data_IF_246803799021
#
_entry.id   IF_246803799021
#
_cell.length_a   1.000
_cell.length_b   1.000
_cell.length_c   1.000
_cell.angle_alpha   90.00
_cell.angle_beta   90.00
_cell.angle_gamma   90.00
#
_symmetry.space_group_name_H-M   'P 1'
#
loop_
_entity.id
_entity.type
_entity.pdbx_description
1 polymer ?
#
# COMPACT_ATOMS: atom_id res chain seq x y z
N UNK A 1 -42.21 -0.33 -15.83
CA UNK A 1 -43.15 -0.03 -15.54
C UNK A 1 -42.62 0.13 -13.77
N UNK A 2 -43.09 1.28 -13.43
CA UNK A 2 -42.14 1.77 -12.23
C UNK A 2 -40.86 1.50 -11.67
N UNK A 3 -40.03 2.33 -11.50
CA UNK A 3 -39.80 3.84 -10.65
C UNK A 3 -40.27 3.67 -9.73
N UNK A 4 -40.21 3.83 -8.54
CA UNK A 4 -40.85 4.37 -7.53
C UNK A 4 -40.33 3.20 -6.28
N UNK A 5 -39.55 3.93 -5.13
CA UNK A 5 -38.90 5.13 -4.59
C UNK A 5 -37.99 5.06 -3.40
N UNK A 6 -36.90 6.10 -3.85
CA UNK A 6 -36.21 6.31 -2.10
C UNK A 6 -36.43 7.83 -1.91
N UNK A 7 -37.10 8.12 -0.63
CA UNK A 7 -36.72 9.22 0.10
C UNK A 7 -37.72 8.56 1.32
N UNK A 8 -36.75 8.59 2.61
CA UNK A 8 -36.90 8.52 3.52
C UNK A 8 -35.53 10.02 4.35
N UNK A 9 -35.27 10.87 4.20
CA UNK A 9 -34.36 11.56 4.96
C UNK A 9 -34.39 13.19 4.77
N UNK A 10 -35.79 13.62 5.31
CA UNK A 10 -35.62 15.39 5.26
C UNK A 10 -36.72 15.71 6.59
N UNK A 11 -36.13 15.94 7.71
CA UNK A 11 -36.84 16.91 8.75
C UNK A 11 -35.55 17.78 9.48
N UNK A 12 -35.94 18.79 8.73
CA UNK A 12 -35.00 19.92 8.88
C UNK A 12 -34.98 20.96 8.00
N UNK A 13 -35.91 21.82 8.36
CA UNK A 13 -36.30 23.15 6.67
C UNK A 13 -35.20 23.93 6.66
N UNK A 14 -35.15 24.33 5.28
CA UNK A 14 -35.63 25.55 5.00
C UNK A 14 -35.36 25.45 2.90
N UNK A 15 -36.49 27.02 2.27
CA UNK A 15 -36.78 26.03 1.13
C UNK A 15 -35.99 26.92 -0.26
N UNK A 16 -36.28 26.91 -0.87
CA UNK A 16 -36.37 27.50 -2.59
C UNK A 16 -35.03 27.24 -3.26
N UNK A 17 -34.86 26.86 -4.82
CA UNK A 17 -35.76 27.31 -5.31
C UNK A 17 -35.15 25.90 -6.92
N UNK A 18 -36.40 25.64 -7.39
CA UNK A 18 -36.05 25.32 -9.37
C UNK A 18 -35.44 24.29 -9.63
N UNK A 19 -36.11 22.80 -10.17
CA UNK A 19 -36.37 22.56 -11.63
C UNK A 19 -35.00 22.58 -12.28
N UNK A 20 -34.30 21.54 -13.06
CA UNK A 20 -34.74 20.87 -14.20
C UNK A 20 -34.48 19.95 -13.84
N UNK A 21 -35.49 18.73 -14.32
CA UNK A 21 -35.02 17.07 -14.99
C UNK A 21 -34.62 17.02 -15.94
N UNK A 22 -33.46 16.32 -16.47
CA UNK A 22 -33.39 16.10 -17.71
C UNK A 22 -33.05 14.48 -17.34
N UNK A 23 -33.80 14.02 -18.07
CA UNK A 23 -33.67 12.51 -18.39
C UNK A 23 -32.74 12.39 -19.32
N UNK A 24 -31.85 11.38 -19.97
CA UNK A 24 -31.26 11.22 -20.60
C UNK A 24 -30.94 9.33 -20.91
N UNK A 25 -32.24 8.72 -21.49
CA UNK A 25 -32.29 6.93 -21.41
C UNK A 25 -31.31 6.99 -22.82
N UNK A 26 -30.51 6.11 -22.82
CA UNK A 26 -29.21 5.73 -23.75
C UNK A 26 -28.01 5.78 -23.89
N UNK A 27 -27.22 5.14 -23.29
CA UNK A 27 -25.94 5.57 -23.56
C UNK A 27 -24.86 4.59 -22.70
N UNK A 28 -24.49 3.33 -23.23
CA UNK A 28 -23.27 2.83 -22.46
C UNK A 28 -22.12 3.67 -22.33
N UNK A 29 -22.30 3.99 -20.56
CA UNK A 29 -20.85 4.36 -20.26
C UNK A 29 -20.86 4.27 -18.66
N UNK A 30 -20.70 3.31 -18.29
CA UNK A 30 -20.19 3.29 -17.14
C UNK A 30 -18.99 4.16 -16.83
N UNK A 31 -18.47 4.63 -16.22
CA UNK A 31 -17.41 5.21 -15.95
C UNK A 31 -17.34 4.63 -14.38
N UNK A 32 -16.92 3.35 -14.13
CA UNK A 32 -16.61 2.45 -13.14
C UNK A 32 -15.33 1.72 -13.13
N UNK A 33 -14.27 2.36 -14.16
CA UNK A 33 -12.97 1.62 -13.43
C UNK A 33 -12.12 2.46 -13.94
N UNK A 34 -11.81 3.74 -12.17
CA UNK A 34 -10.61 4.15 -12.05
C UNK A 34 -9.57 2.58 -11.91
N UNK A 35 -9.26 2.11 -12.82
CA UNK A 35 -7.82 1.63 -12.04
C UNK A 35 -6.98 2.31 -11.42
N UNK A 36 -6.47 1.53 -9.98
CA UNK A 36 -6.23 1.86 -9.01
C UNK A 36 -4.83 2.05 -9.96
N UNK A 37 -4.37 3.35 -10.89
CA UNK A 37 -2.96 3.00 -11.08
C UNK A 37 -2.21 4.13 -9.92
N UNK A 38 -1.23 3.16 -9.63
CA UNK A 38 -0.40 3.22 -8.95
C UNK A 38 0.54 4.84 -9.60
N UNK A 39 0.07 5.59 -9.08
CA UNK A 39 0.88 6.95 -9.64
C UNK A 39 1.78 6.56 -8.92
N UNK A 40 2.72 6.53 -9.79
CA UNK A 40 4.09 6.35 -9.36
C UNK A 40 4.90 7.61 -9.36
N UNK A 41 4.88 8.37 -7.94
CA UNK A 41 5.04 9.02 -7.51
C UNK A 41 6.85 9.45 -7.26
N UNK A 42 7.48 10.47 -7.05
CA UNK A 42 8.58 10.64 -6.70
C UNK A 42 8.51 11.14 -5.05
N UNK A 43 9.32 9.98 -4.05
CA UNK A 43 8.63 10.53 -2.55
C UNK A 43 10.33 11.54 -2.50
N UNK A 44 10.58 11.29 -0.84
CA UNK A 44 11.26 12.03 -0.27
C UNK A 44 13.01 11.51 -0.31
N UNK A 45 12.93 10.48 -0.56
CA UNK A 45 13.96 9.70 -0.71
C UNK A 45 14.39 9.08 -1.91
N UNK A 46 13.73 9.72 -3.10
CA UNK A 46 13.76 8.96 -4.29
C UNK A 46 15.49 9.24 -4.91
N UNK A 47 16.12 8.41 -5.35
CA UNK A 47 17.76 8.55 -5.82
C UNK A 47 17.97 7.90 -4.67
N UNK A 48 18.23 8.43 -3.51
CA UNK A 48 19.10 7.77 -2.87
C UNK A 48 19.93 6.15 -2.43
N UNK A 49 20.82 6.14 -2.63
CA UNK A 49 21.40 4.69 -2.63
C UNK A 49 21.87 4.45 -0.81
N UNK A 50 21.43 3.32 -0.92
CA UNK A 50 21.07 2.27 0.25
C UNK A 50 22.37 0.79 0.06
N UNK A 51 23.63 0.63 0.97
CA UNK A 51 23.92 -0.22 1.10
C UNK A 51 23.42 -1.60 1.67
N UNK A 52 23.32 -2.71 1.33
CA UNK A 52 22.57 -3.96 1.83
C UNK A 52 23.12 -5.07 1.73
N UNK A 53 23.82 -5.73 2.92
CA UNK A 53 25.18 -6.39 3.08
C UNK A 53 25.12 -7.43 2.02
N UNK A 54 24.15 -8.23 1.76
CA UNK A 54 24.34 -9.21 0.43
C UNK A 54 23.65 -8.58 -0.85
N UNK A 55 23.18 -7.17 -1.54
CA UNK A 55 23.00 -7.12 -2.51
C UNK A 55 23.58 -6.02 -3.03
N UNK A 56 24.44 -5.57 -2.08
CA UNK A 56 25.19 -3.78 -2.53
C UNK A 56 24.59 -3.00 -2.80
N UNK A 57 24.84 -1.99 -3.52
CA UNK A 57 24.20 -0.54 -3.06
C UNK A 57 22.97 -1.08 -4.37
N UNK A 58 21.45 -0.31 -3.82
CA UNK A 58 20.56 -0.51 -4.17
C UNK A 58 20.19 1.04 -4.21
N UNK A 59 19.40 1.89 -5.31
CA UNK A 59 18.91 3.32 -5.46
C UNK A 59 17.79 3.08 -5.43
N UNK A 60 16.67 4.42 -4.43
CA UNK A 60 15.22 4.18 -4.44
C UNK A 60 15.02 4.82 -5.67
N UNK A 61 13.65 4.23 -6.59
CA UNK A 61 13.22 4.79 -7.70
C UNK A 61 12.01 5.54 -7.66
N UNK A 62 10.82 4.77 -7.16
CA UNK A 62 9.57 5.11 -7.41
C UNK A 62 8.75 4.87 -6.10
N UNK A 63 7.73 5.89 -5.55
CA UNK A 63 7.26 5.78 -4.34
C UNK A 63 5.97 4.89 -5.31
N UNK A 64 5.75 3.45 -4.35
CA UNK A 64 4.50 2.32 -4.19
C UNK A 64 3.74 2.91 -3.72
N UNK A 65 4.24 2.91 -1.99
CA UNK A 65 3.13 3.74 -1.26
C UNK A 65 3.38 4.43 -0.28
N UNK A 66 2.62 5.47 0.43
CA UNK A 66 2.90 6.50 1.45
C UNK A 66 2.03 6.24 2.32
N UNK A 67 2.44 6.29 3.83
CA UNK A 67 1.94 6.50 4.73
C UNK A 67 2.36 7.49 5.44
N UNK A 68 1.72 7.67 6.86
CA UNK A 68 2.30 9.18 7.84
C UNK A 68 3.31 9.20 7.95
N UNK A 69 4.36 8.00 8.16
CA UNK A 69 5.37 7.56 8.61
C UNK A 69 6.47 7.15 7.88
N UNK A 70 5.62 6.10 7.08
CA UNK A 70 6.40 5.49 5.86
C UNK A 70 5.96 5.32 4.60
N UNK A 71 7.34 5.34 3.55
CA UNK A 71 7.22 4.99 2.23
C UNK A 71 7.86 3.65 1.60
N UNK A 72 6.92 3.02 0.92
CA UNK A 72 7.74 1.65 -0.05
C UNK A 72 8.30 2.27 -0.96
N UNK A 73 9.56 2.02 -1.92
CA UNK A 73 10.07 2.64 -2.80
C UNK A 73 10.21 1.29 -3.36
N UNK A 74 10.21 1.60 -5.08
CA UNK A 74 10.96 0.44 -5.52
C UNK A 74 12.35 0.93 -5.74
N UNK A 75 13.13 -0.10 -5.96
CA UNK A 75 14.57 0.16 -5.92
C UNK A 75 14.91 -0.78 -7.83
N UNK A 76 16.79 -0.14 -7.71
CA UNK A 76 17.09 -0.79 -8.65
C UNK A 76 17.48 -2.17 -9.39
N UNK A 77 16.97 -2.90 -8.00
CA UNK A 77 16.76 -3.84 -8.18
C UNK A 77 15.64 -4.31 -8.45
N UNK A 78 15.05 -5.52 -9.52
CA UNK A 78 13.45 -5.52 -9.78
C UNK A 78 12.67 -6.59 -8.75
N UNK A 79 13.40 -7.24 -7.88
CA UNK A 79 13.13 -7.98 -7.09
C UNK A 79 12.94 -7.47 -5.17
N UNK A 80 13.43 -6.65 -5.07
CA UNK A 80 13.81 -5.48 -3.86
C UNK A 80 12.69 -4.46 -3.80
N UNK A 81 12.02 -4.31 -2.70
CA UNK A 81 11.47 -3.11 -1.98
C UNK A 81 11.66 -2.79 -0.84
N UNK A 82 12.38 -1.63 -0.40
CA UNK A 82 12.43 -0.33 0.67
C UNK A 82 11.34 -0.08 1.00
N UNK A 83 11.42 -0.26 2.47
CA UNK A 83 10.60 0.39 3.57
C UNK A 83 11.36 1.47 4.17
N UNK A 84 10.88 2.64 4.01
CA UNK A 84 11.63 3.73 4.30
C UNK A 84 10.45 4.33 5.62
N UNK A 85 11.18 4.88 6.75
CA UNK A 85 11.34 4.90 7.91
C UNK A 85 11.53 6.78 8.08
N UNK A 86 10.27 7.40 8.18
CA UNK A 86 10.94 9.29 8.73
C UNK A 86 10.86 8.89 10.18
N UNK A 87 12.70 9.07 10.35
CA UNK A 87 12.96 9.34 11.86
C UNK A 87 12.92 10.81 11.74
N UNK A 88 12.84 11.82 11.12
CA UNK A 88 12.61 13.31 11.31
C UNK A 88 11.58 14.12 12.08
N UNK A 89 11.87 14.73 13.59
CA UNK A 89 11.06 15.27 13.96
C UNK A 89 10.70 16.84 13.57
N UNK A 90 11.73 17.31 12.94
CA UNK A 90 11.90 18.44 13.15
C UNK A 90 13.49 19.30 13.95
N UNK A 91 13.57 18.48 14.78
CA UNK A 91 14.68 18.88 15.77
C UNK A 91 16.09 18.22 15.36
N UNK A 92 17.11 19.03 15.33
CA UNK A 92 18.55 18.85 14.57
C UNK A 92 19.27 17.93 15.50
N UNK A 93 18.91 17.27 16.59
CA UNK A 93 19.66 15.95 17.98
C UNK A 93 18.81 15.58 18.18
N UNK A 94 17.11 15.09 17.18
CA UNK A 94 16.68 14.39 17.97
C UNK A 94 15.98 13.78 16.67
N UNK A 95 15.13 11.84 17.04
CA UNK A 95 14.97 11.34 16.07
C UNK A 95 13.48 11.12 16.53
N UNK A 96 12.18 10.61 15.48
CA UNK A 96 10.83 10.26 15.88
C UNK A 96 10.99 9.22 16.76
N UNK A 97 10.26 9.22 17.60
CA UNK A 97 10.17 8.13 18.70
C UNK A 97 9.52 6.66 18.06
N UNK A 98 8.17 7.43 17.01
CA UNK A 98 7.29 6.63 16.81
C UNK A 98 7.48 5.75 15.71
N UNK A 99 7.99 6.36 14.63
CA UNK A 99 8.58 5.65 13.44
C UNK A 99 9.93 4.59 13.67
N UNK A 100 10.87 5.29 14.23
CA UNK A 100 11.87 4.22 14.92
C UNK A 100 11.79 2.89 15.91
N UNK A 101 10.70 3.22 16.67
CA UNK A 101 9.98 2.17 17.38
C UNK A 101 9.37 1.16 17.02
N UNK A 102 8.39 1.47 15.43
CA UNK A 102 7.54 0.56 14.29
C UNK A 102 8.97 -0.01 13.29
N UNK A 103 9.92 0.65 13.34
CA UNK A 103 11.16 -0.20 12.55
C UNK A 103 11.71 -1.06 13.46
N UNK A 104 12.25 -0.97 14.65
CA UNK A 104 13.21 -2.03 15.05
C UNK A 104 11.83 -2.97 15.54
N UNK A 105 10.34 -2.98 16.01
CA UNK A 105 9.55 -4.33 15.94
C UNK A 105 9.44 -4.60 14.84
N UNK A 106 9.55 -4.60 13.77
CA UNK A 106 9.39 -4.84 12.81
C UNK A 106 10.58 -5.80 11.74
N UNK A 107 11.80 -5.15 12.25
CA UNK A 107 13.08 -5.87 12.40
C UNK A 107 12.96 -7.01 12.87
N UNK A 108 12.66 -6.76 14.51
CA UNK A 108 12.67 -8.14 15.60
C UNK A 108 11.93 -8.70 14.57
N UNK A 109 10.84 -8.82 14.08
CA UNK A 109 9.46 -9.70 13.36
C UNK A 109 10.60 -10.52 12.23
N UNK A 110 11.13 -9.97 11.47
CA UNK A 110 11.51 -10.19 10.30
C UNK A 110 13.16 -11.53 10.48
N UNK A 111 13.37 -11.30 12.02
CA UNK A 111 14.95 -11.71 12.30
C UNK A 111 13.99 -13.28 13.05
N UNK A 112 12.94 -13.19 14.16
CA UNK A 112 12.24 -14.05 14.46
C UNK A 112 11.56 -15.20 13.80
N UNK A 113 11.35 -14.50 12.73
CA UNK A 113 10.34 -15.19 11.47
C UNK A 113 11.61 -16.19 10.66
N UNK A 114 12.67 -15.22 10.87
CA UNK A 114 13.75 -15.94 10.01
C UNK A 114 14.28 -17.44 10.77
N UNK A 115 13.90 -17.26 12.11
CA UNK A 115 14.49 -18.40 12.61
C UNK A 115 13.21 -19.86 13.11
N UNK A 116 12.25 -19.81 12.15
CA UNK A 116 11.14 -20.72 11.85
C UNK A 116 11.45 -21.22 10.44
N UNK A 117 11.94 -22.09 10.15
CA UNK A 117 12.09 -22.66 8.90
C UNK A 117 10.15 -22.82 8.11
N UNK A 118 9.40 -23.51 9.07
CA UNK A 118 7.68 -23.48 8.14
C UNK A 118 7.44 -22.22 7.96
N UNK A 119 8.05 -21.18 8.25
CA UNK A 119 7.11 -19.95 8.06
C UNK A 119 8.07 -18.89 6.90
N UNK A 120 9.49 -19.59 6.71
CA UNK A 120 10.17 -18.72 5.47
C UNK A 120 9.52 -18.60 4.31
N UNK A 121 9.09 -19.86 4.30
CA UNK A 121 8.70 -20.16 2.72
C UNK A 121 7.08 -19.17 2.63
N UNK A 122 6.97 -18.56 3.09
CA UNK A 122 5.60 -17.66 3.56
C UNK A 122 5.59 -16.26 3.63
N UNK A 123 6.43 -15.55 3.96
CA UNK A 123 6.77 -14.38 4.24
C UNK A 123 7.54 -13.91 2.97
N UNK A 124 7.89 -12.54 2.58
CA UNK A 124 8.49 -11.89 1.99
C UNK A 124 10.20 -12.05 2.48
N UNK A 125 10.97 -12.45 1.51
CA UNK A 125 12.95 -12.44 2.78
C UNK A 125 13.11 -11.14 2.55
N UNK A 126 13.75 -11.32 3.90
CA UNK A 126 13.98 -10.24 4.34
C UNK A 126 15.31 -10.25 3.87
N UNK A 127 16.12 -8.88 3.73
CA UNK A 127 17.26 -8.59 2.92
C UNK A 127 18.44 -7.64 3.63
N UNK A 128 17.91 -7.21 4.25
CA UNK A 128 18.97 -6.16 5.51
C UNK A 128 17.67 -5.04 5.85
N UNK A 129 18.31 -4.17 7.12
CA UNK A 129 18.00 -2.87 7.21
C UNK A 129 19.30 -1.92 7.89
N UNK A 130 19.10 -1.03 8.29
CA UNK A 130 19.94 0.15 8.26
C UNK A 130 19.26 1.43 8.51
N UNK A 131 20.32 2.43 9.61
CA UNK A 131 19.35 3.60 10.05
C UNK A 131 20.67 4.24 9.89
N UNK A 132 19.92 5.75 9.42
CA UNK A 132 20.89 6.87 9.02
C UNK A 132 20.43 8.08 9.97
N UNK A 133 20.90 8.11 11.14
CA UNK A 133 20.75 8.99 11.94
C UNK A 133 21.45 10.50 11.15
N UNK A 134 21.98 10.39 10.88
CA UNK A 134 22.40 12.09 9.74
C UNK A 134 21.32 12.70 9.28
N UNK A 135 20.64 11.67 8.23
CA UNK A 135 19.78 12.02 7.39
C UNK A 135 17.91 11.40 8.08
N UNK A 136 18.06 11.36 9.36
CA UNK A 136 16.81 10.66 9.87
C UNK A 136 16.03 9.71 9.02
N UNK A 137 16.76 9.03 8.71
CA UNK A 137 15.16 7.79 8.05
C UNK A 137 16.22 6.14 8.43
N UNK A 138 15.40 5.83 8.80
CA UNK A 138 15.31 3.91 8.84
C UNK A 138 14.92 2.80 7.42
N UNK A 139 15.54 2.34 7.43
CA UNK A 139 14.99 1.27 6.64
C UNK A 139 15.19 0.12 6.53
N UNK A 140 14.15 -0.69 6.11
CA UNK A 140 13.75 -2.19 5.58
C UNK A 140 13.95 -2.59 3.84
N UNK A 141 15.26 -3.39 3.89
CA UNK A 141 14.89 -4.24 2.01
C UNK A 141 14.59 -5.58 2.39
N UNK A 142 13.25 -5.70 1.38
CA UNK A 142 12.35 -7.21 1.50
C UNK A 142 12.14 -7.34 -0.04
N UNK A 143 11.81 -8.73 0.03
CA UNK A 143 11.33 -9.25 -1.54
C UNK A 143 10.26 -8.53 -2.08
N UNK A 144 10.17 -8.37 -3.41
CA UNK A 144 9.15 -7.83 -4.12
C UNK A 144 7.98 -8.82 -4.53
N UNK A 145 6.72 -9.11 -3.51
CA UNK A 145 6.24 -9.87 -4.41
C UNK A 145 5.14 -9.14 -5.00
N UNK A 146 4.94 -9.83 -6.47
CA UNK A 146 3.97 -9.17 -7.81
C UNK A 146 2.85 -9.59 -7.07
N UNK A 147 1.80 -9.02 -7.03
CA UNK A 147 0.39 -9.10 -6.81
C UNK A 147 -0.32 -8.14 -6.84
N UNK A 148 -2.00 -8.95 -6.67
CA UNK A 148 -2.69 -8.01 -6.92
C UNK A 148 -3.57 -7.40 -5.35
N UNK A 149 -3.63 -5.83 -5.48
CA UNK A 149 -4.66 -5.55 -4.32
C UNK A 149 -5.84 -6.36 -3.82
N UNK A 150 -5.79 -6.76 -2.59
CA UNK A 150 -6.95 -7.81 -2.04
C UNK A 150 -8.17 -7.11 -2.30
N UNK A 151 -8.03 -5.70 -2.09
CA UNK A 151 -9.91 -5.58 -2.35
C UNK A 151 -11.09 -5.55 -3.36
N UNK A 152 -9.18 -5.41 -4.86
CA UNK A 152 -9.60 -5.35 -6.33
C UNK A 152 -9.83 -7.00 -6.36
N UNK A 153 -9.11 -7.49 -5.87
CA UNK A 153 -9.15 -9.20 -6.12
C UNK A 153 -10.34 -9.84 -5.50
N UNK A 154 -11.13 -9.64 -4.27
CA UNK A 154 -11.87 -9.74 -3.70
C UNK A 154 -13.28 -9.37 -4.49
N UNK A 155 -13.19 -8.11 -5.28
CA UNK A 155 -14.53 -7.65 -6.25
C UNK A 155 -14.27 -8.15 -7.40
N UNK A 156 -12.84 -8.78 -7.61
CA UNK A 156 -12.94 -9.48 -9.08
C UNK A 156 -13.92 -11.33 -8.43
N UNK A 157 -13.40 -11.91 -7.71
CA UNK A 157 -13.89 -12.89 -7.08
C UNK A 157 -15.23 -13.18 -6.97
N UNK A 158 -15.71 -12.14 -6.27
CA UNK A 158 -17.19 -11.86 -5.84
C UNK A 158 -18.12 -11.70 -7.00
N UNK A 159 -17.89 -11.55 -8.68
CA UNK A 159 -18.03 -11.00 -9.69
C UNK A 159 -17.98 -12.85 -10.40
N UNK A 160 -17.26 -13.54 -9.95
CA UNK A 160 -17.25 -15.34 -10.52
C UNK A 160 -16.06 -14.88 -10.93
N UNK A 161 -15.00 -13.76 -11.35
CA UNK A 161 -13.98 -13.77 -12.38
C UNK A 161 -13.02 -15.04 -11.93
N UNK A 162 -12.60 -15.51 -10.71
CA UNK A 162 -11.77 -16.18 -10.20
C UNK A 162 -12.69 -17.86 -10.42
N UNK A 163 -11.39 -18.78 -10.52
CA UNK A 163 -12.45 -20.44 -10.56
C UNK A 163 -12.69 -20.38 -9.05
N UNK A 164 -13.63 -21.08 -8.41
CA UNK A 164 -14.00 -21.28 -7.45
C UNK A 164 -12.92 -22.73 -6.57
N UNK A 165 -12.15 -22.91 -7.35
CA UNK A 165 -11.59 -24.43 -6.96
C UNK A 165 -10.50 -24.03 -5.82
N UNK A 166 -9.65 -22.81 -5.60
CA UNK A 166 -9.18 -22.92 -4.78
C UNK A 166 -10.06 -22.85 -3.37
N UNK A 167 -10.81 -22.07 -3.25
CA UNK A 167 -12.13 -21.96 -2.16
C UNK A 167 -12.30 -23.13 -1.64
N UNK A 168 -12.81 -24.57 -2.78
CA UNK A 168 -12.95 -26.00 -1.95
C UNK A 168 -11.39 -26.46 -1.14
N UNK A 169 -10.40 -25.70 -2.01
CA UNK A 169 -9.11 -26.08 -1.40
C UNK A 169 -8.77 -25.86 -0.01
N UNK A 170 -9.48 -24.60 0.40
CA UNK A 170 -9.09 -23.43 1.62
C UNK A 170 -9.80 -24.47 2.48
N UNK A 171 -10.72 -24.66 2.47
CA UNK A 171 -12.04 -25.76 3.22
C UNK A 171 -11.62 -27.02 3.80
N UNK A 172 -10.69 -27.22 2.90
CA UNK A 172 -10.23 -28.90 3.15
C UNK A 172 -9.35 -28.79 4.26
#
# INVERSE_FOLDING_TARGET
MAALLAVEWAKAGFPFASFVAAVCVAGVLCPLMAEAQVELTQGRHTGLRLEVADLGELQLTDVLITNAETEIYYTSHPGVLVKMFDLDCGKADEISYGPYLGFTAEVENFEDIRGIDELQAHVPRFYGAGVDYQQKYAFIAMEYLQGEHLESWCAQASRGIHSSEWVDELRQ
#
